data_IF_173891827687
#
_entry.id   IF_173891827687
#
_cell.length_a   1.000
_cell.length_b   1.000
_cell.length_c   1.000
_cell.angle_alpha   90.00
_cell.angle_beta   90.00
_cell.angle_gamma   90.00
#
_symmetry.space_group_name_H-M   'P 1'
#
loop_
_entity.id
_entity.type
_entity.pdbx_description
1 polymer ?
#
# COMPACT_ATOMS: atom_id res chain seq x y z
N UNK A 1 9.46 9.69 9.52
CA UNK A 1 10.22 9.13 8.34
C UNK A 1 11.06 8.16 8.53
N UNK A 2 11.30 7.34 7.78
CA UNK A 2 12.30 6.17 8.50
C UNK A 2 13.35 6.23 8.18
N UNK A 3 14.49 6.97 7.29
CA UNK A 3 15.53 7.81 7.35
C UNK A 3 15.85 8.58 8.48
N UNK A 4 14.96 9.33 9.06
CA UNK A 4 14.85 10.49 10.08
C UNK A 4 15.27 9.32 11.12
N UNK A 5 14.89 8.64 11.64
CA UNK A 5 14.29 7.84 13.18
C UNK A 5 16.20 6.72 12.83
N UNK A 6 16.10 6.20 11.73
CA UNK A 6 17.14 5.17 11.27
C UNK A 6 18.56 6.46 11.74
N UNK A 7 19.05 7.19 11.70
CA UNK A 7 20.07 8.58 11.68
C UNK A 7 19.94 8.94 13.05
N UNK A 8 18.91 9.14 14.06
CA UNK A 8 18.31 9.28 15.20
C UNK A 8 19.30 8.23 16.16
N UNK A 9 18.84 7.28 15.47
CA UNK A 9 19.14 5.82 16.56
C UNK A 9 20.52 5.19 15.91
N UNK A 10 21.59 6.28 15.01
CA UNK A 10 23.05 5.67 14.55
C UNK A 10 22.57 4.30 13.94
N UNK A 11 21.60 4.44 13.59
CA UNK A 11 21.23 2.97 12.30
C UNK A 11 21.65 3.61 10.95
N UNK A 12 21.07 2.25 10.25
CA UNK A 12 20.89 2.04 8.93
C UNK A 12 20.18 1.15 8.42
N UNK A 13 18.96 1.65 7.66
CA UNK A 13 18.66 0.55 6.95
C UNK A 13 19.11 -0.05 5.61
N UNK A 14 19.08 -1.32 6.25
CA UNK A 14 19.24 -2.38 5.24
C UNK A 14 18.57 -3.35 4.67
N UNK A 15 18.35 -2.41 2.80
CA UNK A 15 17.34 -2.96 1.63
C UNK A 15 17.70 -4.59 1.39
N UNK A 16 18.97 -5.35 1.72
CA UNK A 16 19.37 -6.60 1.14
C UNK A 16 19.30 -7.36 2.08
N UNK A 17 19.13 -6.80 3.92
CA UNK A 17 18.85 -7.72 4.91
C UNK A 17 17.27 -7.77 5.29
N UNK A 18 16.32 -6.80 4.94
CA UNK A 18 14.69 -6.76 5.11
C UNK A 18 14.52 -7.76 3.68
N UNK A 19 15.01 -7.83 2.51
CA UNK A 19 15.06 -8.28 1.22
C UNK A 19 14.95 -10.02 1.64
N UNK A 20 16.65 -10.47 2.18
CA UNK A 20 16.26 -11.86 2.78
C UNK A 20 15.77 -12.04 3.67
N UNK A 21 15.35 -11.60 4.74
CA UNK A 21 14.21 -11.90 5.71
C UNK A 21 13.09 -12.43 5.33
N UNK A 22 12.38 -11.21 4.16
CA UNK A 22 11.10 -11.84 3.30
C UNK A 22 11.05 -12.93 2.94
N UNK A 23 12.08 -13.06 1.80
CA UNK A 23 12.65 -14.49 0.96
C UNK A 23 12.70 -15.86 2.02
N UNK A 24 13.29 -15.91 3.37
CA UNK A 24 13.27 -17.27 4.15
C UNK A 24 11.60 -16.55 4.62
N UNK A 25 10.60 -15.98 5.03
CA UNK A 25 9.35 -16.15 5.27
C UNK A 25 8.60 -16.33 4.14
N UNK A 26 8.93 -16.04 2.77
CA UNK A 26 8.11 -17.30 1.47
C UNK A 26 8.27 -18.61 2.00
N UNK A 27 9.43 -19.11 2.17
CA UNK A 27 10.17 -20.40 2.17
C UNK A 27 8.87 -21.68 3.34
N UNK A 28 8.35 -20.57 4.35
CA UNK A 28 7.62 -21.32 5.09
C UNK A 28 6.29 -20.64 5.64
N UNK A 29 5.79 -19.62 4.88
CA UNK A 29 4.62 -19.20 4.97
C UNK A 29 3.54 -19.15 3.71
N UNK A 30 2.31 -19.91 3.59
CA UNK A 30 1.37 -19.90 2.55
C UNK A 30 1.39 -18.85 1.39
N UNK A 31 1.43 -17.93 2.25
CA UNK A 31 1.59 -16.29 1.69
C UNK A 31 2.33 -15.14 2.38
N UNK A 32 2.67 -13.97 1.78
CA UNK A 32 3.66 -13.28 2.55
C UNK A 32 3.47 -11.94 2.27
N UNK A 33 2.62 -11.11 3.12
CA UNK A 33 1.89 -9.28 3.08
C UNK A 33 3.22 -8.44 3.49
N UNK A 34 3.84 -7.94 2.69
CA UNK A 34 4.46 -6.75 3.39
C UNK A 34 3.85 -5.23 3.56
N UNK A 35 3.55 -4.84 4.20
CA UNK A 35 3.33 -3.08 4.95
C UNK A 35 4.53 -2.34 4.77
N UNK A 36 4.42 -1.67 3.51
CA UNK A 36 5.30 -0.41 3.62
C UNK A 36 5.27 0.75 5.14
N UNK A 37 6.04 1.48 4.62
CA UNK A 37 5.72 2.64 5.85
C UNK A 37 5.65 4.20 5.33
N UNK A 38 4.58 4.74 5.38
CA UNK A 38 3.88 5.95 5.14
C UNK A 38 3.67 6.04 3.50
N UNK A 39 3.79 6.72 2.97
CA UNK A 39 4.00 7.01 1.28
C UNK A 39 4.95 6.23 0.00
N UNK A 40 4.48 5.98 -0.95
CA UNK A 40 5.16 5.45 -1.97
C UNK A 40 6.59 5.95 -2.40
N UNK A 41 6.16 7.64 -2.39
CA UNK A 41 7.93 7.81 -1.77
C UNK A 41 8.72 8.28 -1.28
N UNK A 42 8.34 7.17 0.43
CA UNK A 42 9.11 7.32 1.75
C UNK A 42 10.91 7.19 1.47
N UNK A 43 11.65 8.37 1.61
CA UNK A 43 13.14 8.10 2.24
C UNK A 43 13.15 6.99 2.92
N UNK A 44 14.23 5.54 2.79
CA UNK A 44 14.78 4.85 3.66
C UNK A 44 16.18 5.36 4.18
N UNK A 45 16.86 6.23 3.11
CA UNK A 45 17.92 6.66 3.71
C UNK A 45 19.17 5.86 2.73
N UNK A 46 20.46 6.83 2.65
CA UNK A 46 21.81 6.31 1.89
C UNK A 46 20.95 6.16 0.10
N UNK A 47 20.27 7.65 -0.61
CA UNK A 47 19.85 7.62 -1.62
C UNK A 47 18.80 6.76 -1.85
N UNK A 48 18.24 5.31 -0.95
CA UNK A 48 16.90 4.27 -1.21
C UNK A 48 15.70 5.27 -0.83
N UNK A 49 14.75 4.67 -1.82
CA UNK A 49 13.79 4.56 -1.70
C UNK A 49 12.61 3.50 -0.90
N UNK A 50 11.37 3.89 -0.68
CA UNK A 50 10.54 2.80 -0.48
C UNK A 50 10.13 1.74 -1.59
N UNK A 51 10.01 2.46 -2.67
CA UNK A 51 9.67 1.67 -4.06
C UNK A 51 11.23 0.85 -4.09
N UNK A 52 12.78 0.85 -3.84
CA UNK A 52 13.75 0.80 -4.11
C UNK A 52 13.63 -0.98 -3.45
N UNK A 53 12.79 -0.85 -1.74
CA UNK A 53 12.70 -2.35 -1.29
C UNK A 53 11.50 -2.79 -2.05
N UNK A 54 10.29 -2.55 -2.67
CA UNK A 54 9.30 -2.92 -3.19
C UNK A 54 10.00 -3.93 -4.59
N UNK A 55 10.36 -3.28 -5.32
CA UNK A 55 11.01 -4.29 -6.50
C UNK A 55 12.64 -4.99 -6.25
N UNK A 56 12.87 -4.86 -4.63
CA UNK A 56 13.92 -5.27 -4.78
C UNK A 56 13.40 -6.88 -3.77
N UNK A 57 12.20 -6.75 -3.27
CA UNK A 57 10.83 -8.27 -3.28
C UNK A 57 10.47 -8.51 -4.81
N UNK A 58 10.20 -7.33 -5.71
CA UNK A 58 9.54 -8.21 -6.56
C UNK A 58 7.61 -8.83 -6.59
N UNK A 59 7.60 -7.62 -4.92
CA UNK A 59 6.22 -8.36 -4.98
C UNK A 59 5.14 -7.88 -6.13
N UNK A 60 3.55 -8.17 -5.86
CA UNK A 60 2.57 -7.01 -6.62
C UNK A 60 1.82 -6.10 -5.05
N UNK A 61 1.94 -4.89 -5.77
CA UNK A 61 1.46 -3.91 -5.32
C UNK A 61 0.28 -3.27 -5.12
N UNK A 62 -0.73 -3.37 -3.71
CA UNK A 62 -1.56 -3.04 -3.83
C UNK A 62 -2.10 -1.82 -2.80
N UNK A 63 -2.39 -0.84 -3.44
CA UNK A 63 -3.32 0.83 -3.04
C UNK A 63 -3.87 0.66 -1.79
N UNK A 64 -3.75 0.81 -0.49
CA UNK A 64 -4.88 1.54 0.30
C UNK A 64 -5.30 2.92 -0.22
N UNK A 65 -6.45 3.65 -0.44
CA UNK A 65 -6.95 4.93 -0.73
C UNK A 65 -7.73 5.39 0.40
N UNK A 66 -7.30 6.02 1.79
CA UNK A 66 -7.65 6.51 2.80
C UNK A 66 -9.24 7.24 1.73
N UNK A 67 -9.98 7.29 2.34
CA UNK A 67 -11.52 8.41 1.45
C UNK A 67 -11.18 9.35 2.23
N UNK A 68 -11.06 10.82 1.73
CA UNK A 68 -11.16 11.99 2.34
C UNK A 68 -10.66 13.27 1.09
N UNK A 69 -10.89 14.53 1.44
CA UNK A 69 -11.02 15.05 0.18
C UNK A 69 -9.32 15.23 0.10
N UNK A 70 -9.04 15.53 -1.46
CA UNK A 70 -7.68 15.38 -2.03
C UNK A 70 -6.86 13.91 -2.28
N UNK A 71 -7.88 12.99 -2.11
CA UNK A 71 -7.77 11.25 -2.27
C UNK A 71 -7.13 11.02 -3.73
N UNK A 72 -8.59 11.83 -4.62
CA UNK A 72 -8.14 11.41 -5.92
C UNK A 72 -6.94 11.87 -6.38
N UNK A 73 -6.53 13.21 -6.27
CA UNK A 73 -4.77 13.60 -6.34
C UNK A 73 -4.28 12.36 -5.95
N UNK A 74 -3.98 11.91 -4.66
CA UNK A 74 -3.14 11.03 -4.12
C UNK A 74 -3.06 9.58 -4.43
N UNK A 75 -4.11 9.13 -5.20
CA UNK A 75 -4.65 8.00 -5.61
C UNK A 75 -3.72 7.57 -6.70
N UNK A 76 -4.05 8.97 -8.13
CA UNK A 76 -3.39 8.89 -9.17
C UNK A 76 -2.13 9.30 -9.35
N UNK A 77 -1.59 9.94 -8.31
CA UNK A 77 -0.20 10.14 -8.53
C UNK A 77 0.59 8.51 -8.18
N UNK A 78 0.00 8.49 -6.60
CA UNK A 78 0.76 7.37 -6.49
C UNK A 78 0.46 6.25 -7.74
N UNK A 79 -0.15 5.53 -7.90
CA UNK A 79 -0.88 4.53 -9.26
C UNK A 79 0.52 4.82 -10.32
N UNK A 80 0.66 6.14 -10.50
CA UNK A 80 1.39 6.20 -11.84
C UNK A 80 3.09 6.17 -11.21
N UNK A 81 3.34 6.42 -10.18
CA UNK A 81 4.83 6.21 -9.56
C UNK A 81 4.68 5.01 -9.42
N UNK A 82 3.79 3.81 -9.19
CA UNK A 82 3.84 2.67 -9.11
C UNK A 82 4.13 1.83 -10.61
N UNK A 83 3.21 2.32 -11.37
CA UNK A 83 3.25 1.78 -12.81
C UNK A 83 4.44 2.34 -13.85
N UNK A 84 5.02 3.77 -12.98
CA UNK A 84 6.90 4.13 -13.59
C UNK A 84 7.77 2.97 -13.39
N UNK A 85 7.36 1.90 -12.65
CA UNK A 85 8.50 1.11 -11.76
C UNK A 85 8.24 -0.41 -13.03
N UNK A 86 8.58 -1.51 -12.52
CA UNK A 86 8.46 -2.67 -12.92
C UNK A 86 7.85 -3.94 -12.23
N UNK A 87 7.22 -3.45 -11.26
CA UNK A 87 6.04 -3.95 -10.76
C UNK A 87 5.17 -3.97 -11.21
N UNK A 88 4.14 -5.30 -10.35
CA UNK A 88 2.82 -5.37 -11.02
C UNK A 88 1.64 -4.40 -9.78
N UNK A 89 0.77 -3.66 -10.21
CA UNK A 89 0.10 -3.03 -9.42
C UNK A 89 -1.46 -3.65 -9.57
N UNK A 90 -1.49 -4.32 -8.57
CA UNK A 90 -2.85 -6.10 -8.13
C UNK A 90 -4.11 -5.58 -8.06
N UNK A 91 -4.01 -3.97 -7.34
CA UNK A 91 -5.71 -3.34 -7.26
C UNK A 91 -4.98 -2.13 -6.23
N UNK A 92 -6.80 -1.84 -5.92
CA UNK A 92 -6.65 -0.73 -5.15
C UNK A 92 -8.10 -1.01 -4.06
N UNK A 93 -7.96 -0.45 -2.04
CA UNK A 93 -8.95 -0.74 -1.70
C UNK A 93 -9.62 0.77 -1.42
N UNK A 94 -10.35 0.93 -1.09
CA UNK A 94 -11.18 2.11 -0.37
C UNK A 94 -11.34 1.57 0.74
N UNK A 95 -10.70 3.07 1.45
CA UNK A 95 -10.92 2.84 2.91
C UNK A 95 -11.44 4.05 3.81
N UNK A 96 -13.02 3.89 4.44
CA UNK A 96 -13.66 5.01 4.72
C UNK A 96 -13.21 4.82 6.48
N UNK A 97 -12.38 6.32 6.44
CA UNK A 97 -11.71 6.30 7.44
C UNK A 97 -12.16 6.84 8.59
N UNK A 98 -13.55 7.48 8.21
CA UNK A 98 -14.60 8.70 9.34
C UNK A 98 -16.23 8.23 8.95
N UNK A 99 -16.87 7.93 9.56
CA UNK A 99 -18.26 7.59 9.60
C UNK A 99 -19.30 8.47 8.71
N UNK A 100 -18.20 9.45 7.85
CA UNK A 100 -19.37 9.99 6.98
C UNK A 100 -18.58 10.84 6.45
N UNK A 101 -18.55 10.57 4.94
CA UNK A 101 -17.24 10.43 3.56
C UNK A 101 -18.46 11.32 2.79
N UNK A 102 -18.18 12.80 2.52
CA UNK A 102 -19.04 13.68 1.47
C UNK A 102 -18.94 12.77 0.52
N UNK A 103 -19.76 12.47 -0.83
CA UNK A 103 -19.66 12.31 -1.83
C UNK A 103 -18.56 11.04 -2.07
N UNK A 104 -19.19 9.87 -1.29
CA UNK A 104 -18.47 9.22 -1.29
C UNK A 104 -18.58 8.00 -2.20
N UNK A 105 -19.39 7.75 -2.69
CA UNK A 105 -19.64 6.64 -4.17
C UNK A 105 -19.08 7.72 -5.53
N UNK A 106 -19.41 8.86 -5.69
CA UNK A 106 -18.72 9.80 -6.70
C UNK A 106 -17.42 9.45 -6.68
N UNK A 107 -16.73 9.85 -5.54
CA UNK A 107 -14.90 9.76 -5.35
C UNK A 107 -14.38 8.31 -5.55
N UNK A 108 -15.50 7.24 -5.51
CA UNK A 108 -15.07 5.98 -5.43
C UNK A 108 -14.92 5.28 -7.15
N UNK A 109 -16.15 6.09 -7.42
CA UNK A 109 -16.45 5.87 -8.68
C UNK A 109 -15.62 6.11 -9.70
N UNK A 110 -14.82 7.53 -9.57
CA UNK A 110 -14.18 8.78 -10.45
C UNK A 110 -13.20 7.80 -10.30
N UNK A 111 -12.55 7.63 -9.21
CA UNK A 111 -10.95 6.52 -9.29
C UNK A 111 -11.36 5.50 -9.74
N UNK A 112 -12.18 4.39 -9.92
CA UNK A 112 -12.64 3.20 -10.62
C UNK A 112 -12.53 3.70 -12.29
N UNK A 113 -12.72 4.37 -12.56
CA UNK A 113 -12.81 5.54 -14.21
C UNK A 113 -11.16 5.38 -14.44
N UNK A 114 -10.91 5.81 -13.25
CA UNK A 114 -9.14 6.31 -13.58
C UNK A 114 -8.18 5.51 -13.79
N UNK A 115 -8.34 4.40 -12.80
CA UNK A 115 -7.08 3.80 -12.30
C UNK A 115 -7.83 2.36 -12.81
N UNK A 116 -7.04 2.12 -13.74
CA UNK A 116 -6.98 0.66 -14.67
C UNK A 116 -5.93 -0.07 -13.70
N UNK A 117 -6.90 -0.84 -12.95
CA UNK A 117 -6.74 -2.15 -11.67
C UNK A 117 -7.85 -2.36 -11.31
N UNK A 118 -7.81 -3.41 -10.33
CA UNK A 118 -9.38 -3.92 -9.76
C UNK A 118 -9.63 -3.14 -8.18
N UNK A 119 -10.58 -3.00 -7.86
CA UNK A 119 -10.79 -2.06 -7.12
C UNK A 119 -11.21 -3.74 -6.07
N UNK A 120 -10.33 -4.21 -4.99
CA UNK A 120 -10.47 -5.03 -4.17
C UNK A 120 -11.34 -5.35 -2.98
N UNK A 121 -11.83 -3.86 -2.79
CA UNK A 121 -13.02 -3.55 -1.89
C UNK A 121 -13.01 -2.35 -1.37
N UNK A 122 -14.05 -2.14 0.04
CA UNK A 122 -14.54 -0.89 0.23
C UNK A 122 -15.12 -1.08 1.62
N UNK A 123 -13.42 -0.75 2.57
CA UNK A 123 -14.23 -1.48 3.67
C UNK A 123 -14.53 0.33 4.55
N UNK A 124 -15.75 -0.18 5.25
CA UNK A 124 -16.12 0.66 5.55
C UNK A 124 -15.99 1.35 7.10
N UNK A 125 -16.60 2.98 7.47
CA UNK A 125 -15.77 2.91 9.04
C UNK A 125 -16.45 1.73 9.90
N UNK A 126 -15.32 1.56 10.61
CA UNK A 126 -15.87 0.78 11.94
C UNK A 126 -14.93 1.17 13.12
N UNK A 127 -15.62 1.51 14.05
CA UNK A 127 -14.75 2.23 15.58
C UNK A 127 -14.06 0.98 16.21
N UNK A 128 -14.45 -0.37 16.48
CA UNK A 128 -13.23 -1.55 16.65
C UNK A 128 -12.95 -2.29 15.70
N UNK A 129 -12.38 -2.27 14.49
CA UNK A 129 -11.99 -2.85 13.11
C UNK A 129 -11.58 -4.48 13.78
N UNK A 130 -12.06 -5.86 13.44
CA UNK A 130 -12.13 -7.07 13.51
C UNK A 130 -11.56 -7.28 12.24
N UNK A 131 -10.51 -7.90 12.54
CA UNK A 131 -9.94 -8.30 10.87
C UNK A 131 -10.37 -9.60 10.40
N UNK A 132 -11.50 -10.20 10.86
CA UNK A 132 -12.18 -11.21 10.58
C UNK A 132 -13.33 -10.76 9.98
N UNK A 133 -13.63 -10.07 10.23
CA UNK A 133 -14.83 -9.00 9.73
C UNK A 133 -14.69 -8.38 8.18
N UNK A 134 -13.31 -7.50 8.86
CA UNK A 134 -12.73 -6.51 7.73
C UNK A 134 -12.81 -7.29 5.93
N UNK A 135 -11.83 -8.44 6.69
CA UNK A 135 -11.43 -9.77 5.50
C UNK A 135 -12.90 -9.56 4.49
N UNK A 136 -14.04 -10.01 5.15
CA UNK A 136 -15.70 -10.11 4.60
C UNK A 136 -15.80 -9.50 3.28
N UNK A 137 -15.21 -8.18 3.34
CA UNK A 137 -15.24 -6.58 2.46
C UNK A 137 -13.79 -6.42 1.30
N UNK A 138 -13.09 -7.62 1.19
CA UNK A 138 -11.92 -7.82 0.27
C UNK A 138 -11.77 -8.88 -0.49
N UNK A 139 -11.86 -8.42 -1.52
CA UNK A 139 -11.66 -9.91 -2.76
C UNK A 139 -11.08 -9.29 -3.65
N UNK A 140 -10.67 -10.61 -4.75
CA UNK A 140 -9.72 -10.85 -5.79
C UNK A 140 -8.52 -10.39 -5.77
N UNK A 141 -7.77 -10.48 -4.50
CA UNK A 141 -6.33 -10.38 -4.78
C UNK A 141 -5.75 -11.40 -5.80
N UNK A 142 -4.61 -10.72 -6.29
CA UNK A 142 -3.79 -11.43 -7.02
C UNK A 142 -3.37 -13.07 -6.16
N UNK A 143 -3.24 -14.10 -7.41
CA UNK A 143 -2.14 -14.91 -6.84
C UNK A 143 -0.87 -14.92 -6.10
#
# INVERSE_FOLDING_TARGET
APHIAAARSGESIQLTRIVSICRDLEETADRVVVEGVGGWEVPLGSGRMLPDLACGLGLTVILVVGLRLGCINHALLTVSAIKSTELEFGGWIANQQQPRIEAMDEIINTLRERIDAPLLGVLPWCEDPKPGEMAGYLRGFPE
#
